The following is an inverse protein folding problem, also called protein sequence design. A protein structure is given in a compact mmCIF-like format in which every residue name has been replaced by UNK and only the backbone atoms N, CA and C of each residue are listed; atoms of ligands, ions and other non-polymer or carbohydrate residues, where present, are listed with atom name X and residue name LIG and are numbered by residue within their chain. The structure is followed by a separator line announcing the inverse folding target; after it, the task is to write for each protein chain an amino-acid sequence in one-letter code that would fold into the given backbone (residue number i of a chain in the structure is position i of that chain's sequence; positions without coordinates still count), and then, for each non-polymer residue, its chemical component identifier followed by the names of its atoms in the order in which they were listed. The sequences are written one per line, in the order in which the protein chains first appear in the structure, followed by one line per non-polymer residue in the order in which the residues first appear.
data_IF_828213166424
#
_entry.id   IF_828213166424
#
_cell.length_a   1.000
_cell.length_b   1.000
_cell.length_c   1.000
_cell.angle_alpha   90.00
_cell.angle_beta   90.00
_cell.angle_gamma   90.00
#
_symmetry.space_group_name_H-M   'P 1'
#
loop_
_entity.id
_entity.type
_entity.pdbx_description
1 polymer ?
#
# COMPACT_ATOMS: atom_id res chain seq x y z
N UNK A 1 -24.73 90.26 15.97
CA UNK A 1 -25.23 89.24 15.53
C UNK A 1 -24.34 87.88 15.98
N UNK A 2 -24.70 87.28 17.19
CA UNK A 2 -25.51 87.03 18.13
C UNK A 2 -26.31 85.76 17.44
N UNK A 3 -25.83 84.60 17.81
CA UNK A 3 -26.87 83.53 18.25
C UNK A 3 -28.25 83.04 17.21
N UNK A 4 -28.76 81.81 17.86
CA UNK A 4 -29.21 81.11 16.97
C UNK A 4 -30.98 80.53 17.05
N UNK A 5 -31.54 79.69 16.54
CA UNK A 5 -32.53 78.99 17.06
C UNK A 5 -33.58 78.08 15.98
N UNK A 6 -34.52 77.02 16.00
CA UNK A 6 -34.34 76.53 16.46
C UNK A 6 -34.87 75.05 15.86
N UNK A 7 -35.28 73.89 15.86
CA UNK A 7 -36.47 72.29 15.77
C UNK A 7 -37.66 72.82 16.36
N UNK A 8 -38.86 72.89 15.60
CA UNK A 8 -40.32 72.61 16.12
C UNK A 8 -40.61 70.16 15.93
N UNK A 9 -40.40 70.37 16.87
CA UNK A 9 -41.46 68.58 17.35
C UNK A 9 -43.20 69.83 16.53
N UNK A 10 -43.96 69.07 16.16
CA UNK A 10 -45.08 68.77 16.45
C UNK A 10 -45.86 67.75 14.92
N UNK A 11 -46.33 66.56 15.72
CA UNK A 11 -47.51 65.46 15.32
C UNK A 11 -48.51 65.46 14.10
N UNK A 12 -48.71 64.18 13.61
CA UNK A 12 -50.00 63.95 13.28
C UNK A 12 -50.64 62.75 13.25
N UNK A 13 -51.45 62.07 14.31
CA UNK A 13 -52.63 61.79 14.25
C UNK A 13 -52.27 60.40 13.39
N UNK A 14 -53.21 59.25 14.62
CA UNK A 14 -54.09 58.38 14.34
C UNK A 14 -55.63 58.20 13.33
N UNK A 15 -56.35 57.46 13.06
CA UNK A 15 -56.27 56.01 13.21
C UNK A 15 -56.89 54.82 12.34
N UNK A 16 -56.55 53.56 12.67
CA UNK A 16 -57.56 52.43 12.58
C UNK A 16 -57.44 52.07 10.79
N UNK A 17 -57.83 51.18 10.42
CA UNK A 17 -58.21 49.48 11.30
C UNK A 17 -58.38 49.22 9.98
N UNK A 18 -58.38 47.42 10.37
CA UNK A 18 -58.81 46.40 9.70
C UNK A 18 -57.64 44.90 8.95
N UNK A 19 -57.48 44.31 9.93
CA UNK A 19 -57.06 42.93 9.44
C UNK A 19 -57.31 41.97 8.83
N UNK A 20 -57.36 41.13 7.89
CA UNK A 20 -58.00 39.72 8.25
C UNK A 20 -57.04 38.63 8.73
N UNK A 21 -57.87 37.81 9.35
CA UNK A 21 -58.29 36.55 10.33
C UNK A 21 -57.47 35.28 9.71
N UNK A 22 -56.66 34.67 10.07
CA UNK A 22 -56.44 32.82 10.82
C UNK A 22 -55.57 31.73 9.51
N UNK A 23 -55.00 31.10 10.40
CA UNK A 23 -55.82 29.98 11.33
C UNK A 23 -54.61 29.38 11.92
N UNK A 24 -54.77 28.85 13.14
CA UNK A 24 -54.12 27.89 13.52
C UNK A 24 -53.43 27.51 14.66
N UNK A 25 -53.48 28.04 15.48
CA UNK A 25 -52.36 27.83 16.79
C UNK A 25 -52.71 26.25 17.78
N UNK A 26 -51.77 25.42 17.22
CA UNK A 26 -51.91 23.93 18.04
C UNK A 26 -50.77 23.93 19.14
N UNK A 27 -51.71 23.62 20.30
CA UNK A 27 -50.77 23.63 21.29
C UNK A 27 -49.70 22.81 21.13
N UNK A 28 -48.51 23.50 22.11
CA UNK A 28 -46.76 22.55 22.40
C UNK A 28 -47.21 22.11 23.85
N UNK A 29 -47.50 20.81 23.74
CA UNK A 29 -47.16 20.22 25.00
C UNK A 29 -45.69 19.86 25.69
N UNK A 30 -45.31 20.78 27.08
CA UNK A 30 -44.44 20.50 27.50
C UNK A 30 -44.12 18.84 27.42
N UNK A 31 -42.33 18.60 27.16
CA UNK A 31 -42.37 17.75 27.18
C UNK A 31 -40.73 17.50 28.43
N UNK A 32 -41.06 16.98 29.23
CA UNK A 32 -41.25 17.07 30.87
C UNK A 32 -39.16 16.11 30.67
N UNK A 33 -38.29 16.12 31.70
CA UNK A 33 -36.96 15.63 31.59
C UNK A 33 -37.11 14.11 31.30
N UNK A 34 -36.55 13.25 31.40
CA UNK A 34 -36.34 11.67 31.50
C UNK A 34 -36.19 11.45 33.21
N UNK A 35 -36.79 10.11 33.30
CA UNK A 35 -36.54 9.59 34.69
C UNK A 35 -35.19 9.15 35.33
N UNK A 36 -34.41 9.54 36.51
CA UNK A 36 -33.08 9.74 36.55
C UNK A 36 -33.39 7.95 37.11
N UNK A 37 -31.65 7.15 36.03
CA UNK A 37 -31.58 6.01 36.19
C UNK A 37 -30.45 5.95 37.07
N UNK A 38 -31.05 5.04 38.38
CA UNK A 38 -29.78 5.26 39.88
C UNK A 38 -28.56 4.86 39.12
N UNK A 39 -27.65 5.45 39.90
CA UNK A 39 -25.70 5.05 40.07
C UNK A 39 -25.97 4.29 40.97
N UNK A 40 -24.95 3.08 40.52
CA UNK A 40 -24.35 1.82 41.94
C UNK A 40 -23.03 3.17 42.74
N UNK A 41 -23.71 3.04 43.98
CA UNK A 41 -22.64 3.45 45.20
C UNK A 41 -21.04 3.39 44.70
N UNK A 42 -20.33 4.16 44.93
CA UNK A 42 -18.98 3.86 44.94
C UNK A 42 -18.57 4.01 45.94
N UNK A 43 -18.08 3.54 46.79
CA UNK A 43 -17.26 3.84 48.05
C UNK A 43 -16.61 4.54 48.40
N UNK A 44 -16.45 5.59 49.55
CA UNK A 44 -15.73 6.76 49.79
C UNK A 44 -14.84 6.06 50.04
N UNK A 45 -13.38 6.11 49.32
CA UNK A 45 -12.09 6.05 49.75
C UNK A 45 -11.50 7.05 50.46
N UNK A 46 -11.59 7.37 51.81
CA UNK A 46 -10.41 8.18 52.72
C UNK A 46 -10.08 8.58 52.59
N UNK A 47 -9.36 9.87 52.34
CA UNK A 47 -8.33 10.36 52.05
C UNK A 47 -6.64 9.98 53.81
N UNK A 48 -5.79 9.75 53.62
CA UNK A 48 -4.75 9.46 54.45
C UNK A 48 -3.35 9.72 54.02
N UNK A 49 -2.26 10.60 54.64
CA UNK A 49 -1.75 11.40 53.90
C UNK A 49 -0.45 11.17 53.58
N UNK A 50 0.52 11.65 52.25
CA UNK A 50 1.94 11.65 51.80
C UNK A 50 2.65 10.68 52.53
N UNK A 51 3.08 9.56 52.36
CA UNK A 51 4.45 8.92 53.02
C UNK A 51 5.47 9.14 52.16
N UNK A 52 6.31 10.04 53.10
CA UNK A 52 7.60 10.45 52.70
C UNK A 52 8.28 9.13 51.62
N UNK A 53 8.83 8.73 50.32
CA UNK A 53 9.17 7.95 50.16
C UNK A 53 11.07 8.39 50.72
N UNK A 54 11.59 7.37 51.21
CA UNK A 54 12.83 7.49 51.58
C UNK A 54 13.76 7.21 50.29
N UNK A 55 14.72 7.57 49.97
CA UNK A 55 15.54 7.41 48.74
C UNK A 55 16.49 6.33 49.65
N UNK A 56 16.25 5.23 48.54
CA UNK A 56 17.36 4.06 49.54
C UNK A 56 18.77 4.37 48.29
N UNK A 57 20.05 4.14 49.18
CA UNK A 57 21.55 4.58 48.69
C UNK A 57 21.34 3.78 47.09
N UNK A 58 22.43 4.28 46.76
CA UNK A 58 22.76 3.38 45.24
C UNK A 58 23.75 2.58 45.89
N UNK A 59 23.63 1.32 45.02
CA UNK A 59 24.64 -0.02 45.39
C UNK A 59 26.31 0.13 45.27
N UNK A 60 27.10 0.17 45.95
CA UNK A 60 28.53 0.42 45.56
C UNK A 60 29.32 0.12 44.34
N UNK A 61 29.63 0.30 43.90
CA UNK A 61 30.83 0.53 42.71
C UNK A 61 31.40 -0.93 42.60
N UNK A 62 30.97 -1.71 41.43
CA UNK A 62 31.96 -2.85 41.08
C UNK A 62 33.09 -2.68 40.81
N UNK A 63 33.84 -3.34 41.41
CA UNK A 63 34.97 -3.62 41.48
C UNK A 63 35.41 -3.76 40.17
N UNK A 64 36.50 -2.86 38.72
CA UNK A 64 36.89 -3.71 37.70
C UNK A 64 37.76 -4.59 37.34
N UNK A 65 37.36 -6.09 36.94
CA UNK A 65 37.84 -7.37 36.79
C UNK A 65 38.93 -6.77 35.36
N UNK A 66 40.02 -7.54 35.69
CA UNK A 66 41.17 -7.23 34.34
C UNK A 66 40.79 -8.13 33.11
N UNK A 67 40.85 -7.83 31.95
CA UNK A 67 40.76 -8.68 31.25
C UNK A 67 41.74 -9.67 31.14
N UNK A 68 41.44 -10.95 30.33
CA UNK A 68 42.47 -12.46 30.16
C UNK A 68 43.39 -11.97 28.97
N UNK A 69 44.27 -13.17 29.00
CA UNK A 69 45.71 -12.82 28.25
C UNK A 69 44.93 -13.15 27.15
N UNK A 70 45.64 -12.52 25.38
CA UNK A 70 45.28 -13.35 24.34
C UNK A 70 45.78 -14.62 24.18
N UNK A 71 44.88 -15.49 23.32
CA UNK A 71 45.02 -16.93 22.88
C UNK A 71 45.86 -16.56 22.18
N UNK A 72 47.37 -17.65 21.78
CA UNK A 72 47.84 -17.96 20.52
C UNK A 72 46.83 -17.93 18.76
N UNK A 73 47.61 -16.68 18.04
CA UNK A 73 46.42 -16.59 16.41
C UNK A 73 46.84 -17.75 15.91
N UNK A 74 46.01 -18.66 14.87
CA UNK A 74 45.98 -20.15 14.05
C UNK A 74 45.67 -19.01 12.98
N UNK A 75 46.30 -19.39 12.12
CA UNK A 75 46.19 -18.40 10.71
C UNK A 75 45.05 -19.19 10.39
N UNK A 76 44.09 -18.11 10.04
CA UNK A 76 42.60 -18.70 8.91
C UNK A 76 42.89 -18.36 7.47
N UNK A 77 42.78 -19.68 7.23
CA UNK A 77 43.04 -19.70 5.62
C UNK A 77 41.83 -19.02 5.19
N UNK A 78 41.71 -18.76 3.62
CA UNK A 78 40.45 -18.36 2.96
C UNK A 78 39.68 -19.05 2.37
N UNK A 79 38.39 -18.47 2.83
CA UNK A 79 37.26 -19.48 2.17
C UNK A 79 37.50 -19.50 0.66
N UNK A 80 37.02 -20.74 0.02
CA UNK A 80 37.04 -21.07 -1.55
C UNK A 80 35.17 -20.87 -2.20
N UNK A 81 35.18 -19.46 -2.80
CA UNK A 81 33.95 -19.81 -3.47
C UNK A 81 34.03 -20.75 -4.33
N UNK A 82 32.72 -21.18 -4.03
CA UNK A 82 32.25 -22.29 -4.52
C UNK A 82 30.89 -22.41 -4.66
N UNK A 83 30.14 -22.09 -6.09
CA UNK A 83 29.08 -22.22 -5.71
C UNK A 83 28.25 -23.79 -6.00
N UNK A 84 27.09 -23.87 -5.83
CA UNK A 84 26.66 -25.58 -5.58
C UNK A 84 26.00 -25.92 -6.77
N UNK A 85 26.57 -25.93 -7.90
CA UNK A 85 25.63 -26.80 -8.34
C UNK A 85 25.67 -28.90 -8.11
N UNK A 86 24.60 -29.23 -8.60
CA UNK A 86 24.68 -30.44 -8.36
C UNK A 86 24.74 -31.45 -9.29
N UNK A 87 25.63 -32.17 -8.79
CA UNK A 87 25.88 -33.42 -10.00
C UNK A 87 27.37 -33.64 -10.79
N UNK A 88 28.61 -34.26 -10.24
CA UNK A 88 29.15 -34.83 -10.88
C UNK A 88 30.40 -35.32 -10.32
N UNK A 89 30.93 -36.04 -9.56
CA UNK A 89 32.59 -36.89 -9.33
C UNK A 89 33.98 -36.17 -9.95
N UNK A 90 34.86 -36.14 -9.70
CA UNK A 90 36.21 -35.29 -10.42
C UNK A 90 37.17 -36.64 -10.67
N UNK A 91 38.00 -35.92 -11.53
CA UNK A 91 38.99 -36.69 -12.01
C UNK A 91 40.23 -35.40 -12.08
N UNK A 92 41.69 -35.86 -11.51
CA UNK A 92 42.26 -35.25 -11.36
C UNK A 92 43.61 -34.21 -12.19
N UNK A 93 44.23 -33.35 -12.40
CA UNK A 93 45.48 -33.16 -12.67
C UNK A 93 46.38 -31.60 -12.51
N UNK A 94 47.72 -31.69 -11.68
CA UNK A 94 48.28 -30.69 -11.42
C UNK A 94 49.45 -30.18 -12.67
N UNK A 95 50.35 -29.84 -12.60
CA UNK A 95 50.23 -28.00 -12.98
C UNK A 95 51.87 -27.35 -13.64
N UNK A 96 51.83 -26.32 -14.41
CA UNK A 96 52.77 -25.82 -14.70
C UNK A 96 52.88 -24.43 -15.08
N UNK A 97 53.79 -24.53 -14.32
CA UNK A 97 54.74 -22.79 -13.57
C UNK A 97 55.47 -21.74 -15.06
N UNK A 98 54.97 -20.26 -14.16
CA UNK A 98 55.73 -19.42 -14.78
C UNK A 98 55.33 -18.63 -16.81
N UNK A 99 55.43 -17.35 -16.80
CA UNK A 99 56.48 -16.12 -15.84
C UNK A 99 55.36 -15.01 -16.22
N UNK A 100 55.43 -13.60 -16.15
CA UNK A 100 54.49 -12.28 -16.07
C UNK A 100 55.74 -11.05 -17.27
N UNK A 101 54.76 -10.56 -17.85
CA UNK A 101 54.31 -9.24 -17.06
C UNK A 101 53.40 -8.28 -17.76
N UNK A 102 52.24 -6.62 -18.50
CA UNK A 102 53.13 -6.07 -16.83
C UNK A 102 51.93 -5.58 -16.20
N UNK A 103 51.68 -4.66 -15.31
CA UNK A 103 50.50 -4.26 -14.49
C UNK A 103 49.41 -3.71 -15.55
N UNK A 104 47.91 -4.82 -15.61
CA UNK A 104 46.91 -3.73 -16.11
C UNK A 104 45.89 -4.25 -15.07
N UNK A 105 44.68 -3.29 -15.06
CA UNK A 105 43.93 -3.66 -14.55
C UNK A 105 42.80 -5.00 -14.37
N UNK A 106 43.04 -5.63 -12.63
CA UNK A 106 42.75 -6.91 -12.28
C UNK A 106 41.33 -7.26 -12.90
N UNK A 107 41.46 -9.07 -13.79
CA UNK A 107 40.54 -9.47 -14.27
C UNK A 107 38.90 -9.49 -13.37
N UNK A 108 39.05 -9.23 -12.05
CA UNK A 108 37.08 -9.10 -11.56
C UNK A 108 36.21 -8.43 -11.53
N UNK A 109 36.71 -7.27 -12.46
CA UNK A 109 35.86 -5.71 -13.12
C UNK A 109 35.69 -6.24 -14.45
N UNK A 110 36.04 -6.76 -15.10
CA UNK A 110 35.43 -7.25 -16.19
C UNK A 110 34.82 -8.21 -16.58
N UNK A 111 35.16 -9.13 -15.60
CA UNK A 111 33.95 -10.40 -15.22
C UNK A 111 32.73 -10.01 -15.05
N UNK A 112 33.16 -9.24 -13.88
CA UNK A 112 31.55 -9.08 -13.05
C UNK A 112 30.69 -8.01 -14.35
N UNK A 113 31.40 -7.35 -14.77
CA UNK A 113 30.80 -6.79 -16.28
C UNK A 113 30.80 -7.36 -17.78
N UNK A 114 30.74 -8.54 -17.20
CA UNK A 114 30.68 -9.65 -18.30
C UNK A 114 29.46 -10.23 -17.84
N UNK A 115 29.14 -10.55 -16.84
CA UNK A 115 28.58 -11.27 -16.33
C UNK A 115 27.10 -10.46 -16.11
N UNK A 116 27.24 -9.69 -15.70
CA UNK A 116 25.83 -8.15 -15.57
C UNK A 116 25.50 -8.09 -17.30
N UNK A 117 26.02 -7.96 -18.09
CA UNK A 117 26.02 -8.09 -19.73
C UNK A 117 25.44 -9.18 -20.47
N UNK A 118 25.96 -10.30 -19.57
CA UNK A 118 24.79 -11.76 -19.64
C UNK A 118 23.83 -11.91 -18.64
N UNK A 119 24.06 -11.22 -17.87
CA UNK A 119 22.53 -11.53 -17.05
C UNK A 119 21.34 -10.38 -17.89
N UNK A 120 21.85 -8.70 -18.44
CA UNK A 120 21.16 -8.09 -19.55
C UNK A 120 20.51 -8.87 -20.37
N UNK A 121 21.43 -9.35 -20.96
CA UNK A 121 20.85 -10.54 -22.18
C UNK A 121 20.29 -11.67 -22.06
N UNK A 122 20.48 -12.08 -21.16
CA UNK A 122 19.23 -13.01 -20.52
C UNK A 122 18.00 -12.65 -20.28
N UNK A 123 17.93 -11.42 -19.74
CA UNK A 123 16.41 -10.95 -19.53
C UNK A 123 15.72 -10.38 -20.50
N UNK A 124 16.74 -9.60 -21.26
CA UNK A 124 16.00 -9.29 -22.98
C UNK A 124 15.85 -10.46 -23.56
N UNK A 125 16.24 -11.50 -23.50
CA UNK A 125 15.93 -12.76 -24.41
C UNK A 125 14.48 -13.65 -23.42
N UNK A 126 14.44 -13.60 -22.19
CA UNK A 126 13.64 -13.86 -21.36
C UNK A 126 12.03 -12.90 -22.12
N UNK A 127 12.68 -11.88 -21.91
CA UNK A 127 11.63 -10.61 -22.22
C UNK A 127 10.92 -10.85 -23.73
N UNK A 128 11.60 -11.13 -24.89
CA UNK A 128 11.39 -11.36 -26.03
C UNK A 128 10.78 -12.96 -26.09
N UNK A 129 11.19 -13.58 -25.74
CA UNK A 129 10.47 -14.87 -25.32
C UNK A 129 9.33 -14.92 -24.67
N UNK A 130 8.69 -14.26 -23.58
CA UNK A 130 7.55 -13.68 -23.17
C UNK A 130 6.51 -13.08 -23.96
N UNK A 131 7.15 -11.88 -24.82
CA UNK A 131 5.93 -11.31 -25.84
C UNK A 131 5.81 -11.95 -27.06
N UNK A 132 7.04 -13.03 -27.48
CA UNK A 132 6.92 -14.23 -28.54
C UNK A 132 5.84 -14.92 -27.76
N UNK A 133 5.92 -15.87 -26.74
CA UNK A 133 5.07 -16.57 -26.49
C UNK A 133 3.50 -16.04 -26.18
N UNK A 134 3.41 -14.23 -25.30
CA UNK A 134 2.14 -13.41 -25.72
C UNK A 134 1.60 -13.81 -27.10
N UNK A 135 2.42 -13.12 -27.94
CA UNK A 135 2.08 -13.32 -29.41
C UNK A 135 1.39 -14.62 -30.31
N UNK A 136 2.29 -15.60 -29.64
CA UNK A 136 1.90 -16.72 -30.08
C UNK A 136 1.17 -17.38 -29.73
N UNK A 137 0.64 -16.96 -28.34
CA UNK A 137 -0.99 -17.29 -27.75
C UNK A 137 -2.13 -15.95 -28.26
N UNK A 138 -1.94 -15.53 -28.92
CA UNK A 138 -3.10 -14.35 -29.41
C UNK A 138 -2.68 -14.92 -31.05
N UNK A 139 -2.12 -15.56 -31.49
CA UNK A 139 -1.99 -16.39 -32.72
C UNK A 139 -2.39 -17.71 -32.68
N UNK A 140 -2.79 -18.15 -32.14
CA UNK A 140 -3.25 -19.83 -31.27
C UNK A 140 -4.98 -19.51 -31.27
N UNK A 141 -4.87 -18.20 -30.32
CA UNK A 141 -6.71 -18.21 -30.05
C UNK A 141 -7.26 -17.39 -31.37
N UNK A 142 -6.06 -17.11 -32.48
CA UNK A 142 -6.47 -16.91 -34.22
C UNK A 142 -6.96 -18.05 -35.13
N UNK A 143 -6.58 -19.28 -34.67
CA UNK A 143 -5.75 -20.08 -35.48
C UNK A 143 -7.55 -21.15 -34.91
N UNK A 144 -8.36 -21.72 -36.30
CA UNK A 144 -10.13 -21.72 -36.02
C UNK A 144 -10.20 -22.79 -34.84
N UNK A 145 -10.62 -22.77 -34.02
CA UNK A 145 -11.35 -23.17 -33.19
C UNK A 145 -12.11 -24.39 -33.85
N UNK A 146 -12.10 -25.62 -33.35
CA UNK A 146 -12.78 -26.62 -34.46
C UNK A 146 -14.07 -26.66 -33.59
N UNK A 147 -15.21 -26.48 -34.80
CA UNK A 147 -16.48 -26.14 -34.64
C UNK A 147 -17.40 -26.25 -33.73
N UNK A 148 -17.48 -24.97 -32.31
CA UNK A 148 -18.09 -24.95 -30.60
C UNK A 148 -19.43 -25.83 -31.52
N UNK A 149 -20.25 -26.81 -30.42
CA UNK A 149 -21.07 -27.39 -30.86
C UNK A 149 -22.61 -26.44 -30.97
N UNK A 150 -23.22 -26.43 -31.83
CA UNK A 150 -24.01 -25.61 -32.55
C UNK A 150 -25.15 -26.20 -31.99
N UNK A 151 -25.97 -25.47 -30.60
CA UNK A 151 -27.52 -25.72 -30.56
C UNK A 151 -28.24 -25.00 -30.70
N UNK A 152 -28.27 -25.67 -31.91
CA UNK A 152 -29.46 -25.50 -32.94
C UNK A 152 -30.63 -25.81 -32.29
N UNK A 153 -31.20 -25.26 -31.63
CA UNK A 153 -32.59 -25.52 -31.36
C UNK A 153 -33.39 -24.95 -32.69
N UNK A 154 -33.84 -25.92 -33.57
CA UNK A 154 -35.02 -26.02 -34.57
C UNK A 154 -35.47 -27.17 -33.88
N UNK A 155 -36.18 -27.60 -32.82
CA UNK A 155 -37.09 -28.61 -32.50
C UNK A 155 -38.80 -27.93 -32.91
N UNK A 156 -39.43 -28.27 -33.89
CA UNK A 156 -40.81 -28.04 -33.84
C UNK A 156 -41.83 -28.26 -32.92
N UNK A 157 -43.41 -27.82 -32.04
CA UNK A 157 -43.59 -27.95 -30.51
C UNK A 157 -44.72 -29.33 -30.92
N UNK A 158 -44.01 -30.10 -30.23
CA UNK A 158 -44.94 -31.20 -29.39
C UNK A 158 -45.08 -31.79 -28.51
N UNK A 159 -45.56 -32.14 -27.65
CA UNK A 159 -45.45 -32.98 -26.49
C UNK A 159 -45.18 -32.35 -24.89
N UNK A 160 -46.49 -32.24 -24.35
CA UNK A 160 -46.58 -31.78 -22.95
C UNK A 160 -45.60 -32.04 -21.75
N UNK A 161 -45.43 -31.58 -20.73
CA UNK A 161 -44.95 -32.45 -19.31
C UNK A 161 -43.99 -31.31 -18.64
N UNK A 162 -44.14 -30.71 -17.51
CA UNK A 162 -43.49 -30.07 -16.60
C UNK A 162 -42.73 -28.74 -16.79
N UNK A 163 -43.07 -27.49 -16.22
CA UNK A 163 -42.83 -26.62 -15.78
C UNK A 163 -42.20 -26.69 -14.32
N UNK A 164 -40.89 -26.44 -14.38
CA UNK A 164 -40.42 -25.71 -13.00
C UNK A 164 -40.27 -24.62 -12.71
N UNK A 165 -40.91 -24.23 -11.85
CA UNK A 165 -40.66 -22.75 -11.05
C UNK A 165 -39.20 -22.52 -10.89
N UNK A 166 -38.51 -21.65 -12.03
CA UNK A 166 -37.59 -20.70 -11.69
C UNK A 166 -38.06 -19.45 -11.89
N UNK A 167 -37.62 -18.56 -10.77
CA UNK A 167 -38.14 -17.01 -10.98
C UNK A 167 -37.76 -16.05 -12.37
N UNK A 168 -38.39 -15.26 -12.41
CA UNK A 168 -37.95 -14.64 -13.95
C UNK A 168 -36.51 -13.76 -13.39
N UNK A 169 -35.63 -14.05 -13.77
CA UNK A 169 -34.37 -13.67 -14.05
C UNK A 169 -34.63 -13.35 -15.69
N UNK A 170 -34.58 -11.86 -15.84
CA UNK A 170 -34.53 -11.27 -17.34
C UNK A 170 -33.04 -12.36 -18.12
N UNK A 171 -33.42 -13.31 -19.06
CA UNK A 171 -31.83 -13.91 -19.89
C UNK A 171 -31.51 -12.50 -20.16
N UNK A 172 -29.87 -12.31 -20.00
CA UNK A 172 -29.13 -10.76 -20.31
C UNK A 172 -28.99 -11.35 -22.07
N UNK A 173 -29.44 -11.24 -22.89
CA UNK A 173 -29.51 -10.56 -24.14
C UNK A 173 -27.93 -10.41 -24.41
N UNK A 174 -27.22 -11.34 -24.27
CA UNK A 174 -25.66 -11.15 -24.92
C UNK A 174 -25.89 -11.42 -26.20
N UNK A 175 -26.37 -10.17 -27.20
CA UNK A 175 -26.27 -10.15 -28.75
C UNK A 175 -24.61 -10.01 -29.04
N UNK A 176 -24.37 -10.22 -30.28
CA UNK A 176 -22.89 -10.48 -30.43
C UNK A 176 -23.39 -9.14 -32.02
N UNK A 177 -22.41 -8.58 -31.71
CA UNK A 177 -21.90 -7.26 -32.47
C UNK A 177 -20.72 -7.04 -32.94
N UNK A 178 -20.88 -7.13 -33.99
CA UNK A 178 -19.47 -7.28 -35.26
C UNK A 178 -19.05 -4.92 -34.78
N UNK A 179 -17.89 -5.05 -35.23
CA UNK A 179 -17.02 -3.97 -34.64
C UNK A 179 -15.90 -4.13 -35.79
N UNK A 180 -15.85 -2.88 -36.83
CA UNK A 180 -14.43 -2.91 -37.99
C UNK A 180 -13.17 -2.31 -37.07
N UNK A 181 -12.08 -3.03 -37.22
CA UNK A 181 -10.76 -2.83 -36.83
C UNK A 181 -10.65 -1.14 -36.17
N UNK A 182 -10.83 -0.19 -36.84
CA UNK A 182 -10.20 1.40 -36.79
C UNK A 182 -11.59 1.55 -35.51
N UNK A 183 -12.83 1.12 -35.49
CA UNK A 183 -13.73 1.46 -34.85
C UNK A 183 -13.21 0.24 -33.12
N UNK A 184 -13.03 -0.40 -33.49
CA UNK A 184 -12.39 -1.61 -32.18
C UNK A 184 -11.15 -0.59 -31.62
N UNK A 185 -10.57 -0.32 -32.15
CA UNK A 185 -9.71 0.73 -31.79
C UNK A 185 -9.72 2.07 -31.28
N UNK A 186 -11.08 2.68 -31.25
CA UNK A 186 -11.76 3.93 -30.51
C UNK A 186 -12.78 3.39 -29.62
N UNK A 187 -12.33 2.33 -29.16
CA UNK A 187 -13.62 1.37 -27.92
C UNK A 187 -11.98 1.47 -26.86
N UNK A 188 -12.99 3.15 -26.16
CA UNK A 188 -12.41 2.90 -24.58
C UNK A 188 -13.20 2.58 -23.71
N UNK A 189 -12.91 1.63 -23.16
CA UNK A 189 -13.65 1.36 -21.78
C UNK A 189 -13.15 1.93 -20.59
N UNK A 190 -13.84 2.99 -20.18
CA UNK A 190 -13.68 3.83 -18.83
C UNK A 190 -13.72 2.86 -18.14
N UNK A 191 -13.41 2.51 -16.93
CA UNK A 191 -13.53 1.36 -15.58
C UNK A 191 -13.08 2.35 -14.88
N UNK A 192 -14.08 3.51 -14.41
CA UNK A 192 -14.26 4.01 -13.03
C UNK A 192 -13.90 2.91 -11.92
N UNK A 193 -13.01 3.27 -11.45
CA UNK A 193 -13.02 2.05 -9.89
C UNK A 193 -11.47 1.11 -10.32
N UNK A 194 -11.24 1.20 -11.47
CA UNK A 194 -10.34 0.48 -11.63
C UNK A 194 -8.64 1.04 -10.13
N UNK A 195 -8.58 -0.24 -9.97
CA UNK A 195 -7.47 -0.09 -8.73
C UNK A 195 -7.84 -0.33 -7.82
N UNK A 196 -6.72 -0.76 -6.60
CA UNK A 196 -6.55 -0.84 -5.26
C UNK A 196 -7.21 0.23 -4.06
N UNK A 197 -8.57 -0.50 -4.06
CA UNK A 197 -9.49 0.77 -2.65
C UNK A 197 -8.77 0.62 -1.21
N UNK A 198 -7.93 2.64 -1.15
CA UNK A 198 -6.99 2.71 -0.28
C UNK A 198 -8.19 2.70 0.85
N UNK A 199 -9.07 3.14 1.03
CA UNK A 199 -9.89 3.77 2.15
C UNK A 199 -11.11 4.81 1.37
N UNK A 200 -11.51 5.55 2.12
CA UNK A 200 -12.72 6.49 1.89
C UNK A 200 -12.30 7.85 1.90
N UNK A 201 -12.49 9.19 1.67
CA UNK A 201 -12.13 10.43 1.82
C UNK A 201 -13.31 11.04 2.99
N UNK A 202 -13.02 11.97 2.93
CA UNK A 202 -14.01 12.81 4.01
C UNK A 202 -16.07 12.72 3.87
N UNK A 203 -16.30 12.72 2.15
CA UNK A 203 -17.44 11.82 1.69
C UNK A 203 -17.95 10.86 1.81
N UNK A 204 -17.10 10.23 2.61
CA UNK A 204 -17.22 8.55 2.84
C UNK A 204 -17.15 7.42 1.30
N UNK A 205 -16.78 8.32 0.44
CA UNK A 205 -16.43 7.77 -1.22
C UNK A 205 -15.18 7.05 -1.16
N UNK A 206 -15.44 5.73 -1.53
CA UNK A 206 -14.04 4.71 -1.72
C UNK A 206 -12.88 5.63 -2.55
N UNK A 207 -11.89 5.72 -2.13
CA UNK A 207 -10.55 5.92 -3.30
C UNK A 207 -9.48 5.05 -3.89
N UNK A 208 -9.89 4.27 -4.69
CA UNK A 208 -8.81 3.87 -5.31
C UNK A 208 -7.59 4.24 -6.14
N UNK A 209 -6.63 3.58 -5.95
CA UNK A 209 -5.24 3.83 -6.68
C UNK A 209 -5.11 2.95 -7.23
N UNK A 210 -4.09 3.20 -8.44
CA UNK A 210 -3.56 2.29 -9.64
C UNK A 210 -2.49 1.54 -9.22
N UNK A 211 -2.18 0.83 -8.65
CA UNK A 211 -0.82 0.26 -8.13
C UNK A 211 -0.39 -0.91 -9.43
N UNK A 212 -1.52 -1.48 -10.00
CA UNK A 212 -1.03 -2.54 -10.86
C UNK A 212 -1.88 -2.39 -12.46
N UNK A 213 -0.52 -1.80 -13.06
CA UNK A 213 -0.91 -1.73 -14.58
C UNK A 213 0.61 -2.11 -15.02
N UNK A 214 0.20 -1.92 -16.80
CA UNK A 214 1.49 -2.00 -17.48
C UNK A 214 2.76 -1.29 -17.23
N UNK A 215 2.27 -0.16 -17.20
CA UNK A 215 3.77 0.74 -16.33
C UNK A 215 4.35 0.05 -15.11
N UNK A 216 5.44 0.34 -14.91
CA UNK A 216 5.91 -0.31 -14.03
C UNK A 216 5.21 1.26 -12.34
N UNK A 217 4.82 0.72 -11.37
CA UNK A 217 4.68 1.79 -10.62
C UNK A 217 5.29 1.51 -9.03
N UNK A 218 6.85 3.02 -8.59
CA UNK A 218 6.91 2.76 -7.19
C UNK A 218 5.70 3.69 -6.18
N UNK A 219 6.32 3.06 -5.29
CA UNK A 219 5.50 3.77 -3.87
C UNK A 219 5.74 4.08 -2.95
N UNK A 220 6.29 5.05 -2.13
CA UNK A 220 6.89 4.98 -1.30
C UNK A 220 5.30 5.70 -0.18
N UNK A 221 5.87 4.31 1.37
CA UNK A 221 4.60 4.66 2.36
C UNK A 221 5.79 5.17 3.86
N UNK A 222 5.60 6.24 4.26
CA UNK A 222 6.09 6.93 5.35
C UNK A 222 5.21 6.96 6.55
N UNK A 223 5.75 5.91 7.65
CA UNK A 223 4.48 5.35 8.61
C UNK A 223 5.00 3.84 9.14
N UNK A 224 3.89 3.58 9.71
CA UNK A 224 4.49 2.12 9.84
C UNK A 224 4.38 0.82 9.45
N UNK A 225 4.42 -0.35 9.90
CA UNK A 225 4.38 -1.37 8.89
C UNK A 225 2.66 -1.75 8.90
N UNK A 226 2.24 -1.50 9.82
CA UNK A 226 0.83 -1.68 9.81
C UNK A 226 -0.14 -1.11 8.46
N UNK A 227 0.56 0.05 8.07
CA UNK A 227 -0.09 0.37 6.88
C UNK A 227 -0.04 -0.21 5.95
N UNK A 228 1.59 -0.43 5.32
CA UNK A 228 2.17 -1.64 4.83
C UNK A 228 1.62 -2.94 4.46
N UNK A 229 1.01 -3.62 5.50
CA UNK A 229 0.44 -5.14 6.02
C UNK A 229 -0.45 -4.86 5.01
N UNK A 230 -1.98 -3.56 5.96
CA UNK A 230 -2.99 -3.32 4.97
C UNK A 230 -3.04 -3.39 3.84
N UNK A 231 -2.03 -2.59 3.34
CA UNK A 231 -1.98 -2.52 1.48
C UNK A 231 -2.00 -3.59 0.97
N UNK A 232 -0.49 -4.46 1.84
CA UNK A 232 -0.99 -5.66 1.04
C UNK A 232 -1.45 -6.83 1.17
N UNK A 233 -2.83 -6.73 2.44
CA UNK A 233 -4.00 -7.60 2.41
C UNK A 233 -4.78 -7.07 1.45
N UNK A 234 -4.67 -5.88 0.96
CA UNK A 234 -5.88 -5.37 -0.10
C UNK A 234 -5.22 -5.87 -1.29
N UNK A 235 -4.03 -5.72 -1.68
CA UNK A 235 -3.30 -6.37 -2.74
C UNK A 235 -3.45 -8.10 -3.00
N UNK A 236 -3.75 -8.38 -1.79
CA UNK A 236 -3.80 -9.87 -2.26
C UNK A 236 -5.38 -10.25 -2.65
N UNK A 237 -6.13 -9.18 -1.91
CA UNK A 237 -7.73 -10.09 -2.16
C UNK A 237 -8.02 -9.19 -3.51
N UNK A 238 -7.28 -8.04 -4.43
CA UNK A 238 -6.95 -8.34 -5.85
C UNK A 238 -6.83 -9.22 -6.82
N UNK A 239 -6.19 -10.30 -6.16
CA UNK A 239 -5.38 -11.43 -6.42
C UNK A 239 -3.61 -11.43 -6.73
N UNK A 240 -3.38 -9.96 -6.27
CA UNK A 240 -1.38 -10.06 -6.31
C UNK A 240 -0.96 -10.93 -5.68
N UNK A 241 0.30 -11.63 -5.91
CA UNK A 241 1.25 -11.96 -5.16
C UNK A 241 2.49 -10.68 -4.87
N UNK A 242 2.59 -11.34 -3.21
CA UNK A 242 3.42 -10.39 -2.74
C UNK A 242 4.85 -10.24 -2.44
N UNK A 243 5.94 -9.83 -2.49
CA UNK A 243 7.32 -10.66 -2.05
C UNK A 243 7.25 -9.62 -0.86
N UNK A 244 7.57 -9.89 -0.18
CA UNK A 244 8.31 -8.86 1.29
C UNK A 244 9.56 -9.12 1.31
N UNK A 245 10.61 -7.57 1.49
CA UNK A 245 12.13 -7.94 1.53
C UNK A 245 11.89 -6.64 2.75
N UNK A 246 12.26 -7.75 4.38
CA UNK A 246 12.07 -7.12 5.49
C UNK A 246 13.05 -6.98 6.67
N UNK A 247 13.31 -6.15 7.37
CA UNK A 247 14.14 -6.36 8.58
C UNK A 247 13.78 -7.24 9.16
N UNK A 248 12.69 -7.41 10.01
CA UNK A 248 12.21 -7.93 10.53
C UNK A 248 10.84 -9.23 9.75
N UNK A 249 11.19 -10.18 9.63
CA UNK A 249 10.25 -11.26 9.42
C UNK A 249 9.47 -11.59 10.17
N UNK A 250 9.73 -11.60 11.47
CA UNK A 250 8.43 -12.00 12.18
C UNK A 250 7.26 -11.44 12.18
N UNK A 251 7.05 -9.98 12.00
CA UNK A 251 5.75 -8.95 11.92
C UNK A 251 5.20 -10.09 10.26
N UNK A 252 6.14 -10.71 9.68
CA UNK A 252 5.50 -10.95 7.69
C UNK A 252 5.31 -12.32 8.19
N UNK A 253 5.89 -13.08 9.33
CA UNK A 253 5.12 -14.71 9.76
C UNK A 253 3.97 -14.82 9.14
N UNK A 254 3.59 -15.98 8.38
CA UNK A 254 2.24 -16.23 8.45
C UNK A 254 1.20 -15.33 7.56
N UNK A 255 1.71 -14.39 7.59
CA UNK A 255 0.78 -13.18 6.75
C UNK A 255 -0.36 -13.60 5.49
N UNK A 256 0.63 -14.41 4.59
CA UNK A 256 -0.46 -14.37 3.66
C UNK A 256 -1.12 -16.19 3.66
N UNK A 257 -0.75 -17.23 4.26
CA UNK A 257 -1.63 -17.88 4.78
C UNK A 257 -2.94 -17.34 5.65
N UNK A 258 -2.55 -16.65 6.30
CA UNK A 258 -3.81 -15.64 7.25
C UNK A 258 -4.70 -14.64 6.46
N UNK A 259 -4.08 -14.08 5.44
CA UNK A 259 -4.99 -13.31 4.80
C UNK A 259 -5.39 -13.98 3.66
N UNK A 260 -5.31 -15.49 2.76
CA UNK A 260 -5.49 -15.58 1.74
C UNK A 260 -5.86 -17.69 1.76
N UNK A 261 -5.64 -18.06 2.78
CA UNK A 261 -5.97 -19.62 3.35
C UNK A 261 -4.63 -20.59 2.11
N UNK A 262 -3.46 -19.36 1.33
CA UNK A 262 -2.67 -20.12 0.76
C UNK A 262 -1.37 -20.08 1.25
N UNK A 263 -0.25 -20.77 1.40
CA UNK A 263 1.13 -20.47 1.57
C UNK A 263 1.98 -19.99 0.53
N UNK A 264 1.17 -19.75 -0.81
CA UNK A 264 2.17 -19.79 -2.04
C UNK A 264 2.32 -18.03 -2.32
N UNK A 265 0.78 -17.25 -1.95
CA UNK A 265 0.40 -15.77 -2.04
C UNK A 265 1.62 -14.86 -1.86
N UNK A 266 2.71 -14.92 -0.77
CA UNK A 266 2.88 -14.04 0.12
C UNK A 266 4.49 -15.39 0.21
N UNK A 267 6.00 -14.25 0.11
CA UNK A 267 7.23 -14.70 0.19
C UNK A 267 7.89 -13.39 1.13
N UNK A 268 8.26 -13.96 1.77
CA UNK A 268 9.42 -13.14 2.75
C UNK A 268 10.54 -13.47 2.59
N UNK A 269 11.78 -12.52 2.64
CA UNK A 269 13.00 -12.40 2.53
C UNK A 269 13.45 -12.04 3.18
N UNK A 270 14.42 -11.98 4.21
CA UNK A 270 15.06 -11.53 5.28
C UNK A 270 16.29 -10.32 4.68
N UNK A 271 16.93 -10.20 3.73
CA UNK A 271 17.56 -9.14 2.79
C UNK A 271 17.26 -9.04 1.78
N UNK A 272 17.65 -8.39 0.88
CA UNK A 272 17.44 -7.91 -0.81
C UNK A 272 18.24 -8.64 -2.12
N UNK A 273 17.90 -9.38 -2.29
CA UNK A 273 18.14 -10.24 -3.22
C UNK A 273 17.09 -9.84 -5.02
N UNK A 274 18.20 -10.20 -5.99
CA UNK A 274 17.44 -9.93 -6.91
C UNK A 274 16.34 -11.44 -6.97
N UNK A 275 15.00 -10.67 -7.39
CA UNK A 275 13.96 -11.52 -7.56
C UNK A 275 13.10 -11.42 -9.07
N UNK A 276 13.57 -12.57 -9.65
CA UNK A 276 12.51 -12.91 -10.73
C UNK A 276 10.88 -13.27 -11.08
N UNK A 277 10.34 -11.96 -10.75
CA UNK A 277 8.79 -12.15 -10.28
C UNK A 277 8.04 -11.56 -11.61
N UNK A 278 7.74 -12.94 -12.61
CA UNK A 278 6.76 -12.98 -13.73
C UNK A 278 5.37 -12.40 -12.86
N UNK A 279 4.74 -11.50 -13.62
CA UNK A 279 3.80 -10.28 -13.43
C UNK A 279 2.68 -10.34 -14.74
N UNK A 280 1.49 -10.62 -14.35
CA UNK A 280 0.56 -10.40 -15.31
C UNK A 280 -0.91 -9.85 -14.67
N UNK A 281 -1.30 -9.27 -16.19
CA UNK A 281 -2.68 -8.12 -15.33
C UNK A 281 -3.98 -9.31 -14.59
N UNK A 282 -3.55 -10.41 -14.68
CA UNK A 282 -4.63 -11.60 -13.44
C UNK A 282 -3.89 -11.79 -12.53
N UNK A 283 -2.47 -11.81 -12.55
CA UNK A 283 -1.21 -12.14 -11.25
C UNK A 283 -0.20 -11.27 -11.31
N UNK A 284 -0.96 -10.00 -10.91
CA UNK A 284 0.09 -8.71 -10.86
C UNK A 284 1.13 -8.27 -9.28
N UNK A 285 2.51 -8.37 -9.19
CA UNK A 285 3.13 -8.31 -7.95
C UNK A 285 3.40 -7.28 -7.08
N UNK A 286 3.05 -7.35 -6.25
CA UNK A 286 3.57 -6.31 -4.95
C UNK A 286 5.18 -6.98 -4.13
N UNK A 287 5.92 -6.14 -4.67
CA UNK A 287 7.65 -5.92 -4.12
C UNK A 287 7.20 -5.38 -2.62
N UNK A 288 7.19 -5.76 -1.81
CA UNK A 288 7.44 -4.79 -0.61
C UNK A 288 8.92 -4.43 -0.05
N UNK A 289 9.29 -3.16 0.34
CA UNK A 289 10.00 -3.53 0.70
C UNK A 289 10.31 -2.85 2.59
N UNK A 290 10.36 -3.31 3.45
CA UNK A 290 10.48 -2.37 5.02
C UNK A 290 11.44 -3.15 5.81
N UNK A 291 12.30 -2.18 5.21
CA UNK A 291 13.66 -2.09 5.78
C UNK A 291 13.75 -0.96 6.70
N UNK A 292 12.95 -0.32 7.09
CA UNK A 292 13.34 0.87 8.49
C UNK A 292 13.67 2.38 7.88
N UNK A 293 14.35 2.49 7.67
CA UNK A 293 14.68 3.73 7.37
C UNK A 293 15.28 4.53 5.92
N UNK A 294 15.96 3.40 5.35
CA UNK A 294 16.24 3.63 3.96
C UNK A 294 15.34 2.63 2.86
N UNK A 295 15.26 3.10 1.81
CA UNK A 295 15.01 2.27 1.07
C UNK A 295 15.60 1.13 0.50
N UNK A 296 15.39 0.63 -0.44
CA UNK A 296 16.13 -0.38 -0.83
C UNK A 296 17.60 -0.02 -1.51
N UNK A 297 18.93 -0.73 -1.32
CA UNK A 297 19.82 -0.74 -1.63
C UNK A 297 20.22 -0.65 -3.00
N UNK A 298 19.69 -2.06 -3.98
CA UNK A 298 19.87 -2.24 -5.35
C UNK A 298 17.96 -1.94 -5.79
N UNK A 299 17.77 -0.95 -6.14
CA UNK A 299 16.48 -1.03 -6.56
C UNK A 299 15.96 -2.21 -7.64
N UNK A 300 15.04 -2.65 -7.50
CA UNK A 300 14.75 -3.98 -8.45
C UNK A 300 14.31 -3.31 -9.69
N UNK A 301 14.37 -3.88 -11.16
CA UNK A 301 14.25 -3.39 -11.96
C UNK A 301 12.85 -3.74 -12.09
N UNK A 302 11.86 -3.25 -12.34
CA UNK A 302 10.22 -3.51 -12.62
C UNK A 302 9.49 -3.96 -13.88
N UNK A 303 8.87 -4.40 -14.04
CA UNK A 303 8.44 -5.55 -15.01
C UNK A 303 7.28 -5.24 -15.43
N UNK A 304 6.38 -5.09 -16.26
CA UNK A 304 4.37 -4.80 -16.52
C UNK A 304 4.24 -5.49 -15.62
N UNK A 305 3.09 -4.65 -15.02
CA UNK A 305 1.81 -5.21 -13.42
C UNK A 305 2.81 -5.48 -12.53
N UNK A 306 4.35 -5.04 -12.17
CA UNK A 306 4.98 -5.01 -10.78
C UNK A 306 4.71 -3.55 -9.92
N UNK A 307 4.61 -3.92 -9.30
CA UNK A 307 4.73 -2.60 -8.02
C UNK A 307 5.78 -2.70 -6.70
N UNK A 308 6.31 -2.24 -7.12
CA UNK A 308 7.02 -1.57 -5.49
C UNK A 308 6.88 -0.68 -4.59
N UNK A 309 6.52 -1.37 -3.18
CA UNK A 309 6.41 -0.10 -2.30
C UNK A 309 7.70 -0.35 -1.31
N UNK A 310 7.98 0.77 -0.70
CA UNK A 310 9.12 1.25 0.22
C UNK A 310 8.05 1.81 1.32
N UNK A 311 8.45 0.79 2.24
CA UNK A 311 7.92 1.65 4.04
C UNK A 311 9.12 1.89 4.62
N UNK A 312 9.30 3.39 4.78
CA UNK A 312 9.86 3.92 5.73
C UNK A 312 9.25 4.15 7.05
N UNK A 313 9.42 3.60 8.08
CA UNK A 313 8.94 3.55 9.23
C UNK A 313 9.67 4.70 10.43
N UNK A 314 10.44 5.45 9.58
CA UNK A 314 10.45 6.85 9.98
C UNK A 314 11.46 7.44 8.86
N UNK A 315 11.08 9.01 8.78
CA UNK A 315 12.00 9.35 7.83
C UNK A 315 13.11 10.10 8.47
N UNK A 316 14.26 9.95 7.48
CA UNK A 316 15.30 11.05 7.97
C UNK A 316 16.04 11.57 6.64
N UNK A 317 17.31 12.20 6.25
CA UNK A 317 17.76 12.61 5.11
C UNK A 317 18.22 12.16 4.24
N UNK A 318 18.41 10.76 4.51
CA UNK A 318 18.87 9.51 3.80
C UNK A 318 17.49 8.47 3.54
N UNK A 319 16.34 8.92 3.87
CA UNK A 319 15.29 8.17 2.96
C UNK A 319 14.49 9.16 2.20
N UNK A 320 14.49 10.55 1.63
CA UNK A 320 14.70 11.18 1.13
C UNK A 320 14.38 10.97 -0.31
N UNK A 321 15.61 10.41 -0.65
CA UNK A 321 15.53 9.89 -2.35
C UNK A 321 14.20 9.24 -2.71
N UNK A 322 13.76 8.18 -1.78
CA UNK A 322 13.16 7.31 -1.49
C UNK A 322 11.40 7.70 -1.95
N UNK A 323 11.18 8.78 -1.12
CA UNK A 323 10.16 9.54 -1.59
C UNK A 323 10.25 10.52 -2.86
N UNK A 324 11.13 11.13 -3.22
CA UNK A 324 11.27 11.75 -4.53
C UNK A 324 10.98 10.68 -5.58
N UNK A 325 11.57 9.54 -5.74
CA UNK A 325 11.81 8.47 -7.32
C UNK A 325 10.33 7.94 -7.50
N UNK A 326 9.44 8.34 -6.55
CA UNK A 326 8.05 7.56 -6.49
C UNK A 326 6.85 7.87 -7.83
N UNK A 327 6.11 7.37 -7.92
CA UNK A 327 4.77 8.00 -8.36
C UNK A 327 4.08 8.48 -7.20
N UNK A 328 3.84 7.98 -6.35
CA UNK A 328 3.46 8.04 -5.22
C UNK A 328 4.01 7.80 -3.58
N UNK A 329 3.90 8.97 -3.12
CA UNK A 329 3.75 8.88 -1.72
C UNK A 329 2.91 8.80 -0.67
N UNK A 330 2.63 7.66 -0.07
CA UNK A 330 1.58 7.84 1.29
C UNK A 330 2.04 7.96 2.84
N UNK A 331 1.78 8.95 3.26
CA UNK A 331 1.93 9.57 4.31
C UNK A 331 0.89 9.31 5.86
N UNK A 332 1.18 8.43 6.49
CA UNK A 332 0.51 8.38 7.83
C UNK A 332 1.37 9.42 8.84
N UNK A 333 -0.04 9.96 9.47
CA UNK A 333 0.56 11.18 11.06
C UNK A 333 1.72 12.25 10.42
N UNK A 334 2.62 12.43 11.03
CA UNK A 334 4.10 12.51 10.82
C UNK A 334 4.74 13.63 12.02
N UNK A 335 6.07 12.93 12.64
CA UNK A 335 6.46 13.71 13.28
C UNK A 335 7.11 15.35 13.01
N UNK A 336 7.03 16.59 13.72
CA UNK A 336 7.55 18.33 12.96
C UNK A 336 8.66 17.74 12.14
N UNK A 337 9.70 17.20 12.34
CA UNK A 337 10.92 16.77 12.04
C UNK A 337 10.26 16.34 10.52
N UNK A 338 10.19 14.68 10.22
CA UNK A 338 9.62 14.21 9.13
C UNK A 338 8.57 14.91 8.29
N UNK A 339 7.52 15.65 9.00
CA UNK A 339 7.23 16.55 8.10
C UNK A 339 7.46 17.49 7.31
N UNK A 340 8.64 18.59 8.31
CA UNK A 340 9.64 19.33 7.18
C UNK A 340 10.09 18.94 5.90
N UNK A 341 10.64 17.38 6.96
CA UNK A 341 11.62 17.00 5.33
C UNK A 341 10.82 16.55 4.27
N UNK A 342 9.42 16.04 4.55
CA UNK A 342 8.54 15.49 3.66
C UNK A 342 8.23 17.02 3.03
N UNK A 343 7.61 18.01 3.62
CA UNK A 343 7.32 19.51 3.28
C UNK A 343 8.17 19.56 1.76
N UNK A 344 9.80 19.68 2.14
CA UNK A 344 10.75 20.45 1.69
C UNK A 344 10.82 19.11 0.30
N UNK A 345 11.05 18.05 0.57
CA UNK A 345 10.82 17.10 -0.80
C UNK A 345 10.13 17.15 -1.47
N UNK A 346 8.65 16.77 -1.41
CA UNK A 346 7.27 16.84 -2.16
C UNK A 346 7.27 18.20 -2.51
N UNK A 347 7.72 19.74 -1.81
CA UNK A 347 7.23 20.99 -2.17
C UNK A 347 5.92 20.77 -1.83
N UNK A 348 5.61 19.96 -0.66
CA UNK A 348 3.88 20.59 -0.13
C UNK A 348 3.77 22.02 0.45
N UNK A 349 2.69 22.53 0.58
CA UNK A 349 2.32 23.72 1.25
C UNK A 349 2.31 23.52 2.53
N UNK A 350 2.75 24.85 3.09
CA UNK A 350 2.64 24.72 4.79
C UNK A 350 1.23 24.15 5.61
N UNK A 351 0.27 24.45 5.42
CA UNK A 351 -0.91 23.92 5.42
C UNK A 351 -1.62 22.99 5.51
N UNK A 352 -0.58 22.11 4.42
CA UNK A 352 -0.84 20.30 4.23
C UNK A 352 0.19 19.72 5.00
N UNK A 353 1.49 20.61 5.17
CA UNK A 353 2.79 19.90 6.44
C UNK A 353 2.41 19.78 7.58
N UNK A 354 1.71 20.94 8.06
CA UNK A 354 0.82 20.95 9.53
C UNK A 354 -0.43 20.13 9.43
N UNK A 355 -0.80 20.01 8.70
CA UNK A 355 -1.89 19.05 8.56
C UNK A 355 -1.30 16.94 8.69
N UNK A 356 -0.54 17.20 8.29
CA UNK A 356 0.18 16.11 8.62
C UNK A 356 0.34 15.17 10.02
N UNK A 357 0.95 16.49 11.05
CA UNK A 357 1.35 16.52 12.20
C UNK A 357 -0.11 16.17 13.08
N UNK A 358 -1.59 16.21 12.66
CA UNK A 358 -2.45 15.88 13.38
C UNK A 358 -3.15 15.00 12.70
N UNK A 359 -2.85 14.57 12.14
CA UNK A 359 -3.58 12.87 11.48
C UNK A 359 -4.06 12.52 12.21
N UNK A 360 -5.48 11.45 12.60
CA UNK A 360 -5.70 10.83 12.76
C UNK A 360 -4.58 9.43 12.79
N UNK A 361 -4.31 8.05 13.01
CA UNK A 361 -3.55 6.82 12.61
C UNK A 361 -4.20 6.41 12.07
N UNK A 362 -4.99 6.33 11.72
CA UNK A 362 -6.23 5.57 10.63
C UNK A 362 -5.88 6.31 8.91
N UNK A 363 -5.75 7.57 9.05
CA UNK A 363 -5.65 8.60 8.07
C UNK A 363 -3.65 8.13 7.50
N UNK A 364 -4.49 8.59 5.62
CA UNK A 364 -3.31 8.51 4.98
C UNK A 364 -3.19 10.10 3.99
N UNK A 365 -2.30 10.34 3.91
CA UNK A 365 -2.33 11.36 3.24
C UNK A 365 -1.63 11.04 1.38
N UNK A 366 -2.14 10.95 0.50
CA UNK A 366 -1.76 10.53 -0.84
C UNK A 366 -1.20 11.86 -1.68
N UNK A 367 0.43 11.38 -1.80
CA UNK A 367 0.68 12.72 -2.73
C UNK A 367 1.28 12.33 -4.26
N UNK A 368 0.62 12.52 -5.13
CA UNK A 368 1.35 11.80 -6.40
C UNK A 368 0.03 12.38 -7.45
N UNK A 369 0.90 12.27 -8.89
CA UNK A 369 0.10 12.49 -9.87
C UNK A 369 -0.76 14.01 -9.72
N UNK A 370 -0.53 14.79 -9.18
CA UNK A 370 -0.89 16.60 -8.97
C UNK A 370 -2.29 16.79 -8.25
N UNK A 371 -2.44 15.81 -7.21
CA UNK A 371 -3.05 16.37 -6.17
C UNK A 371 -2.90 15.68 -4.70
N UNK A 372 -2.83 16.30 -4.28
CA UNK A 372 -3.09 15.57 -2.40
C UNK A 372 -4.04 15.57 -2.31
N UNK A 373 -4.66 14.19 -1.54
CA UNK A 373 -5.74 13.49 -1.40
C UNK A 373 -5.70 13.14 0.11
N UNK A 374 -6.45 13.13 1.11
CA UNK A 374 -6.43 12.81 2.57
C UNK A 374 -7.58 11.94 2.89
N UNK A 375 -7.48 10.24 2.77
CA UNK A 375 -8.29 9.18 3.45
C UNK A 375 -8.22 8.60 4.59
N UNK A 376 -9.25 8.40 4.99
CA UNK A 376 -9.40 7.09 6.03
C UNK A 376 -9.42 5.66 5.71
N UNK A 377 -8.34 4.63 6.17
CA UNK A 377 -8.09 3.23 5.71
C UNK A 377 -9.46 2.75 5.96
N UNK A 378 -10.49 3.10 6.66
CA UNK A 378 -12.09 2.27 6.92
C UNK A 378 -11.31 0.84 6.74
N UNK A 379 -10.94 0.43 7.76
CA UNK A 379 -10.66 -1.11 8.20
C UNK A 379 -11.97 -2.07 8.14
N UNK A 380 -12.01 -3.19 7.55
CA UNK A 380 -13.04 -3.63 7.85
C UNK A 380 -13.09 -4.64 8.70
N UNK A 381 -13.79 -5.77 9.11
CA UNK A 381 -13.54 -6.58 10.32
C UNK A 381 -12.61 -7.80 10.24
N UNK A 382 -12.53 -7.68 9.06
CA UNK A 382 -11.48 -9.09 8.58
C UNK A 382 -9.94 -8.37 8.88
N UNK A 383 -10.09 -6.70 8.07
CA UNK A 383 -8.74 -6.60 8.21
C UNK A 383 -8.47 -5.71 9.22
N UNK A 384 -9.16 -5.55 10.75
CA UNK A 384 -9.11 -5.22 12.44
C UNK A 384 -8.32 -6.58 12.98
N UNK A 385 -9.09 -7.66 12.56
CA UNK A 385 -8.77 -9.09 12.66
C UNK A 385 -7.01 -9.48 12.74
N UNK A 386 -6.98 -8.87 11.35
CA UNK A 386 -5.61 -9.44 10.93
C UNK A 386 -4.41 -8.23 11.23
N UNK A 387 -4.23 -6.73 11.66
CA UNK A 387 -3.92 -6.08 10.93
C UNK A 387 -3.53 -5.57 12.45
N UNK A 388 -4.74 -5.54 13.24
CA UNK A 388 -4.81 -4.98 14.85
C UNK A 388 -5.60 -3.59 14.36
N UNK A 389 -5.86 -2.78 15.11
CA UNK A 389 -5.89 -1.37 15.17
C UNK A 389 -4.95 -0.34 14.85
N UNK A 390 -5.56 0.83 13.98
CA UNK A 390 -4.84 1.76 13.05
C UNK A 390 -3.52 2.25 14.34
N UNK A 391 -2.05 2.20 13.85
CA UNK A 391 -1.21 2.47 14.87
C UNK A 391 0.17 3.32 13.46
N UNK A 392 0.58 4.10 14.62
CA UNK A 392 1.75 4.87 13.83
C UNK A 392 3.21 4.82 14.46
#
# INVERSE_FOLDING_TARGET
MTHPRPRDDEQQAGPAQQQPTGPGSVGRAAVGPPPAVARPAVPAQYGAPYAQQQVAPPPPSRTAVPPPPPAPQVPVANPPTGGMVIGRDPTLSAPVVQVPPPSTAGPQSTTVARQAAAAATAAQAASTTAAQAGARAAADAGQESPAGTVYDSRRPPNGGGRQPLLGKLARLRIGSHTVSRPALAKLRLSAPGTGLILGADRQQRPVSVRFFRPEPTRVALVGGAWAGMLVAFRALALGARVAVVTSDPRTWHGFGERATGRGDRVAVFPTEQPLALAATAQQPVLLLYDLGLVGPNAPQQLGPWQTQMTVLRQLDQSGVPSIQDCNLVMLQRLGSAEAALVGGALRLPAPSTQFLQVMADDMIALVGDGSDRYIWFSQTDVERQYAGAPRR
#
